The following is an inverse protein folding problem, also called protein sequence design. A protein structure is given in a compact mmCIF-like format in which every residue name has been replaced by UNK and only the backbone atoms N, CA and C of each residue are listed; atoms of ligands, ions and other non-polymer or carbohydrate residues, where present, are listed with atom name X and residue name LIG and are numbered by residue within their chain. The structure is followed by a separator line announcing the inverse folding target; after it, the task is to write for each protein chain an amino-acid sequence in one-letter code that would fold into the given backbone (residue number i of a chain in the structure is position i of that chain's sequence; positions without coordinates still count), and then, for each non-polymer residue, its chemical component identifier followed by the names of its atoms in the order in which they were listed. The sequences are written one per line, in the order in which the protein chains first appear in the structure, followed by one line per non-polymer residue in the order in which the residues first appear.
data_IF_328819543921
#
_entry.id   IF_328819543921
#
_cell.length_a   1.000
_cell.length_b   1.000
_cell.length_c   1.000
_cell.angle_alpha   90.00
_cell.angle_beta   90.00
_cell.angle_gamma   90.00
#
_symmetry.space_group_name_H-M   'P 1'
#
loop_
_entity.id
_entity.type
_entity.pdbx_description
1 polymer ?
#
# COMPACT_ATOMS: atom_id res chain seq x y z
N UNK A 1 31.94 -17.27 33.71
CA UNK A 1 30.98 -15.97 33.53
C UNK A 1 30.25 -16.18 31.94
N UNK A 2 29.15 -16.89 31.76
CA UNK A 2 28.70 -16.57 30.45
C UNK A 2 27.87 -15.14 30.31
N UNK A 3 28.53 -14.72 28.91
CA UNK A 3 27.29 -13.88 28.55
C UNK A 3 26.24 -14.43 27.68
N UNK A 4 24.99 -14.41 28.58
CA UNK A 4 24.05 -15.03 27.72
C UNK A 4 23.93 -14.12 26.48
N UNK A 5 23.30 -14.88 25.44
CA UNK A 5 23.15 -13.82 24.30
C UNK A 5 21.99 -13.94 24.23
N UNK A 6 21.42 -12.09 24.09
CA UNK A 6 19.46 -12.10 23.83
C UNK A 6 19.31 -13.18 22.59
N UNK A 7 18.56 -14.22 23.00
CA UNK A 7 17.59 -14.75 21.81
C UNK A 7 17.11 -13.51 21.00
N UNK A 8 17.57 -13.51 19.95
CA UNK A 8 17.04 -12.40 18.58
C UNK A 8 15.52 -12.29 18.27
N UNK A 9 14.84 -12.20 18.95
CA UNK A 9 13.43 -12.00 17.93
C UNK A 9 13.25 -12.29 16.92
N UNK A 10 12.65 -13.34 16.39
CA UNK A 10 12.34 -13.87 14.96
C UNK A 10 11.42 -13.00 14.82
N UNK A 11 11.55 -11.31 14.19
CA UNK A 11 10.42 -10.77 13.68
C UNK A 11 10.08 -11.28 12.51
N UNK A 12 9.06 -12.30 12.53
CA UNK A 12 7.99 -12.15 11.29
C UNK A 12 7.51 -11.41 10.57
N UNK A 13 7.59 -11.39 9.23
CA UNK A 13 7.48 -10.87 8.08
C UNK A 13 5.86 -10.11 8.40
N UNK A 14 6.06 -9.16 8.35
CA UNK A 14 4.45 -8.35 8.56
C UNK A 14 3.72 -8.07 7.01
N UNK A 15 2.42 -8.86 6.83
CA UNK A 15 1.65 -8.76 5.88
C UNK A 15 0.77 -7.47 6.17
N UNK A 16 0.89 -6.78 5.24
CA UNK A 16 0.13 -5.64 5.17
C UNK A 16 -0.41 -5.12 3.91
N UNK A 17 -1.87 -4.87 3.80
CA UNK A 17 -3.12 -5.04 3.23
C UNK A 17 -3.31 -3.69 2.32
N UNK A 18 -3.31 -2.96 1.62
CA UNK A 18 -3.76 -1.84 0.75
C UNK A 18 -5.55 -2.46 -0.02
N UNK A 19 -6.47 -2.03 0.62
CA UNK A 19 -7.44 -1.95 0.23
C UNK A 19 -8.26 -0.87 0.42
N UNK A 20 -9.64 -0.91 -0.36
CA UNK A 20 -10.26 0.38 -0.27
C UNK A 20 -12.04 -0.26 -0.86
N UNK A 21 -12.58 0.54 -0.37
CA UNK A 21 -14.25 0.27 -1.14
C UNK A 21 -14.88 0.38 -2.55
N UNK A 22 -14.05 1.02 -3.11
CA UNK A 22 -14.29 2.39 -4.21
C UNK A 22 -13.08 1.69 -4.65
N UNK A 23 -13.32 1.72 -6.46
CA UNK A 23 -11.98 1.93 -7.58
C UNK A 23 -11.40 3.38 -7.78
N UNK A 24 -10.48 3.12 -8.32
CA UNK A 24 -10.26 4.22 -8.90
C UNK A 24 -9.67 4.99 -7.75
N UNK A 25 -9.39 4.76 -6.31
CA UNK A 25 -9.06 5.83 -5.06
C UNK A 25 -7.60 5.49 -5.55
N UNK A 26 -6.35 5.32 -5.94
CA UNK A 26 -5.31 5.23 -5.81
C UNK A 26 -4.47 3.84 -5.32
N UNK A 27 -5.21 2.92 -4.64
CA UNK A 27 -4.70 1.80 -4.18
C UNK A 27 -3.46 1.17 -4.90
N UNK A 28 -3.63 0.79 -5.79
CA UNK A 28 -2.09 0.00 -6.27
C UNK A 28 -1.26 0.95 -6.50
N UNK A 29 -1.14 2.51 -6.83
CA UNK A 29 -0.21 3.48 -6.96
C UNK A 29 0.49 3.51 -5.23
N UNK A 30 -0.64 3.65 -4.37
CA UNK A 30 0.16 3.26 -3.00
C UNK A 30 0.76 2.30 -2.92
N UNK A 31 -0.16 0.97 -3.46
CA UNK A 31 1.02 0.45 -2.64
C UNK A 31 2.41 -0.44 -2.87
N UNK A 32 2.57 0.05 -4.93
CA UNK A 32 3.73 0.45 -5.09
C UNK A 32 4.71 1.36 -4.31
N UNK A 33 3.72 2.80 -3.96
CA UNK A 33 4.69 3.58 -2.97
C UNK A 33 5.19 3.29 -2.01
N UNK A 34 4.36 2.42 -0.98
CA UNK A 34 4.33 2.35 0.51
C UNK A 34 5.74 0.72 0.48
N UNK A 35 5.47 0.16 -0.94
CA UNK A 35 6.34 -0.80 -0.73
C UNK A 35 7.89 -0.52 -1.02
N UNK A 36 7.76 0.19 -2.53
CA UNK A 36 9.32 0.92 -2.68
C UNK A 36 9.67 1.89 -1.10
N UNK A 37 8.64 2.60 -0.30
CA UNK A 37 9.21 2.83 0.79
C UNK A 37 9.90 2.89 1.37
N UNK A 38 9.15 1.34 2.06
CA UNK A 38 9.62 0.50 2.94
C UNK A 38 10.96 -0.45 2.43
N UNK A 39 11.16 -0.80 1.13
CA UNK A 39 13.17 -1.26 0.60
C UNK A 39 13.50 0.03 0.67
N UNK A 40 13.55 1.25 0.48
CA UNK A 40 14.41 2.81 0.62
C UNK A 40 14.55 2.83 2.03
N UNK A 41 14.06 2.47 3.02
CA UNK A 41 14.67 2.32 4.11
C UNK A 41 15.29 0.63 4.62
N UNK A 42 15.55 0.63 3.62
CA UNK A 42 16.32 -0.95 3.65
C UNK A 42 15.40 -2.31 4.21
N UNK A 43 14.27 -2.23 4.19
CA UNK A 43 13.05 -3.92 4.37
C UNK A 43 13.55 -4.13 3.56
N UNK A 44 13.79 -5.51 3.62
CA UNK A 44 13.51 -6.52 1.75
C UNK A 44 11.82 -6.58 2.14
N UNK A 45 11.20 -6.05 0.81
CA UNK A 45 9.89 -6.24 0.84
C UNK A 45 9.59 -6.50 -0.22
N UNK A 46 8.05 -7.46 -0.52
CA UNK A 46 7.83 -7.63 -1.93
C UNK A 46 6.15 -7.11 -1.47
N UNK A 47 5.86 -6.84 -3.41
CA UNK A 47 4.63 -6.28 -3.48
C UNK A 47 4.25 -7.42 -3.97
N UNK A 48 2.79 -7.94 -3.88
CA UNK A 48 1.92 -8.84 -4.61
C UNK A 48 0.70 -7.94 -5.34
N UNK A 49 0.50 -8.52 -6.15
CA UNK A 49 -1.19 -8.18 -7.04
C UNK A 49 -1.73 -9.31 -6.64
N UNK A 50 -3.28 -9.11 -5.63
CA UNK A 50 -4.35 -9.77 -6.09
C UNK A 50 -5.59 -9.44 -6.77
N UNK A 51 -5.05 -8.53 -7.60
CA UNK A 51 -5.91 -7.81 -8.57
C UNK A 51 -6.11 -8.85 -9.72
N UNK A 52 -6.38 -10.32 -9.66
CA UNK A 52 -6.41 -11.43 -10.55
C UNK A 52 -7.39 -11.15 -12.27
N UNK A 53 -6.72 -10.62 -13.37
CA UNK A 53 -7.16 -10.86 -14.23
C UNK A 53 -7.06 -8.84 -14.92
N UNK A 54 -6.93 -8.05 -14.29
CA UNK A 54 -6.61 -6.47 -14.77
C UNK A 54 -4.99 -6.48 -14.41
N UNK A 55 -4.12 -7.12 -13.55
CA UNK A 55 -2.52 -6.93 -13.46
C UNK A 55 -2.30 -5.36 -13.53
N UNK A 56 -2.55 -4.76 -12.81
CA UNK A 56 -2.23 -3.34 -12.56
C UNK A 56 -0.60 -2.57 -12.12
N UNK A 57 -0.28 -3.38 -11.47
CA UNK A 57 0.91 -3.42 -10.44
C UNK A 57 1.94 -3.60 -11.07
N UNK A 58 2.53 -4.24 -12.10
CA UNK A 58 3.83 -4.32 -12.66
C UNK A 58 3.49 -3.28 -14.01
N UNK A 59 2.81 -2.90 -14.22
CA UNK A 59 3.13 -1.56 -14.88
C UNK A 59 3.27 -0.53 -14.25
N UNK A 60 2.45 -0.12 -13.06
CA UNK A 60 3.57 0.78 -12.47
C UNK A 60 4.84 0.31 -11.85
N UNK A 61 5.01 -0.85 -11.61
CA UNK A 61 6.30 -1.26 -11.22
C UNK A 61 7.56 -0.75 -12.14
N UNK A 62 6.81 -1.05 -13.74
CA UNK A 62 7.88 -1.14 -14.95
C UNK A 62 8.67 -2.25 -15.08
N UNK A 63 7.82 -3.58 -14.88
CA UNK A 63 8.46 -4.41 -15.15
C UNK A 63 7.23 -5.72 -15.65
N UNK A 64 6.35 -5.14 -16.20
CA UNK A 64 5.46 -5.96 -17.20
C UNK A 64 5.95 -6.40 -18.28
N UNK A 65 7.36 -6.56 -18.73
CA UNK A 65 8.04 -7.42 -19.79
C UNK A 65 8.57 -8.03 -19.49
N UNK A 66 9.21 -8.58 -17.86
CA UNK A 66 10.25 -8.92 -17.14
C UNK A 66 9.12 -10.37 -16.91
N UNK A 67 7.70 -10.35 -16.75
CA UNK A 67 6.51 -11.41 -15.93
C UNK A 67 6.96 -12.65 -16.62
N UNK A 68 7.51 -14.33 -16.44
CA UNK A 68 7.37 -15.09 -17.08
C UNK A 68 6.20 -15.99 -15.93
N UNK A 69 6.51 -16.02 -14.77
CA UNK A 69 5.50 -16.74 -14.41
C UNK A 69 4.95 -15.48 -12.88
N UNK A 70 3.62 -16.28 -12.48
CA UNK A 70 2.99 -15.05 -11.99
C UNK A 70 2.19 -15.91 -10.33
N UNK A 71 1.61 -15.57 -9.46
CA UNK A 71 1.01 -15.42 -8.36
C UNK A 71 0.42 -17.15 -8.43
N UNK A 72 -0.53 -17.16 -9.50
CA UNK A 72 -1.39 -18.16 -9.71
C UNK A 72 -0.36 -19.34 -9.91
N UNK A 73 0.80 -19.19 -10.76
CA UNK A 73 1.50 -19.94 -11.21
C UNK A 73 2.17 -20.85 -9.82
N UNK A 74 2.45 -20.19 -9.22
CA UNK A 74 3.29 -20.37 -8.03
C UNK A 74 2.44 -21.41 -7.11
N UNK A 75 0.70 -20.46 -6.90
CA UNK A 75 -0.17 -21.47 -5.68
C UNK A 75 -0.49 -23.03 -6.36
N UNK A 76 -0.35 -22.90 -7.75
CA UNK A 76 -0.42 -24.24 -8.28
C UNK A 76 0.19 -25.28 -8.72
N UNK A 77 1.53 -24.49 -7.88
CA UNK A 77 2.65 -25.15 -8.11
C UNK A 77 3.31 -25.37 -9.79
N UNK A 78 2.95 -24.70 -10.77
CA UNK A 78 3.60 -24.43 -12.19
C UNK A 78 4.37 -23.84 -12.31
N UNK A 79 5.18 -22.84 -11.14
CA UNK A 79 6.37 -22.39 -10.72
C UNK A 79 7.14 -22.39 -8.97
N UNK A 80 8.32 -22.09 -8.98
CA UNK A 80 8.54 -21.99 -8.02
C UNK A 80 8.64 -20.39 -7.65
N UNK A 81 8.32 -20.10 -6.18
CA UNK A 81 8.75 -18.71 -5.96
C UNK A 81 9.87 -18.00 -6.37
N UNK A 82 10.94 -18.36 -6.56
CA UNK A 82 12.15 -17.57 -6.76
C UNK A 82 12.40 -17.20 -8.63
N UNK A 83 11.55 -18.13 -9.34
CA UNK A 83 11.11 -17.72 -10.66
C UNK A 83 10.17 -16.47 -11.00
N UNK A 84 8.87 -16.33 -10.35
CA UNK A 84 8.18 -15.43 -9.88
C UNK A 84 8.36 -14.14 -9.78
N UNK A 85 8.88 -14.39 -8.99
CA UNK A 85 9.49 -12.58 -7.71
C UNK A 85 10.42 -12.00 -9.17
N UNK A 86 9.84 -10.36 -9.31
CA UNK A 86 10.72 -9.79 -9.87
C UNK A 86 11.44 -8.90 -9.01
N UNK A 87 12.37 -8.51 -9.10
CA UNK A 87 13.45 -7.91 -7.76
C UNK A 87 13.37 -6.28 -8.89
N UNK A 88 13.27 -5.84 -8.52
CA UNK A 88 13.39 -4.37 -8.73
C UNK A 88 14.77 -3.82 -9.64
N UNK A 89 14.63 -2.93 -10.31
CA UNK A 89 16.02 -2.44 -10.68
C UNK A 89 16.35 -1.02 -10.16
N UNK A 90 16.06 -0.72 -9.20
CA UNK A 90 15.94 0.69 -8.43
C UNK A 90 16.30 0.62 -7.27
N UNK A 91 15.82 -0.83 -6.60
CA UNK A 91 16.15 -1.13 -5.29
C UNK A 91 16.62 -2.35 -4.90
N UNK A 92 17.59 -3.05 -4.26
CA UNK A 92 17.88 -4.28 -4.01
C UNK A 92 16.91 -4.84 -3.19
N UNK A 93 16.14 -4.49 -2.30
CA UNK A 93 15.47 -4.70 -1.35
C UNK A 93 13.67 -5.16 -1.66
N UNK A 94 13.67 -4.18 -2.89
CA UNK A 94 12.21 -4.10 -3.54
C UNK A 94 11.95 -5.50 -4.42
N UNK A 95 11.25 -6.01 -3.82
CA UNK A 95 10.37 -7.25 -5.43
C UNK A 95 9.03 -7.60 -5.24
N UNK A 96 8.85 -7.51 -6.66
CA UNK A 96 7.38 -7.48 -7.09
C UNK A 96 6.89 -8.76 -7.37
N UNK A 97 5.65 -9.29 -6.84
CA UNK A 97 4.95 -10.58 -7.62
C UNK A 97 3.87 -10.28 -8.12
N UNK A 98 3.37 -10.35 -9.71
CA UNK A 98 2.65 -10.15 -10.66
C UNK A 98 1.52 -11.28 -10.23
N UNK A 99 0.51 -11.10 -10.71
CA UNK A 99 -0.51 -12.12 -10.90
C UNK A 99 -1.08 -11.89 -12.38
N UNK A 100 -1.88 -12.68 -12.24
CA UNK A 100 -2.29 -13.33 -13.74
C UNK A 100 -3.22 -12.88 -14.51
N UNK A 101 -3.05 -12.29 -15.91
CA UNK A 101 -4.39 -11.73 -16.42
C UNK A 101 -5.19 -12.67 -17.30
N UNK A 102 -4.78 -14.00 -16.95
CA UNK A 102 -5.67 -14.83 -18.22
C UNK A 102 -6.17 -15.89 -17.41
N UNK A 103 -6.39 -15.96 -15.73
CA UNK A 103 -6.65 -17.01 -14.75
C UNK A 103 -8.02 -16.24 -14.51
N UNK A 104 -8.91 -16.77 -13.69
CA UNK A 104 -10.15 -16.04 -12.99
C UNK A 104 -9.92 -16.14 -11.39
N UNK A 105 -10.78 -15.32 -11.10
CA UNK A 105 -10.17 -14.81 -9.19
C UNK A 105 -10.71 -15.79 -8.45
N UNK A 106 -11.40 -16.69 -8.82
CA UNK A 106 -11.27 -18.45 -8.05
C UNK A 106 -9.90 -18.89 -8.45
N UNK A 107 -8.97 -18.42 -9.17
CA UNK A 107 -7.62 -19.30 -8.66
C UNK A 107 -7.05 -18.70 -7.66
N UNK A 108 -7.16 -17.70 -7.00
CA UNK A 108 -6.84 -17.29 -5.37
C UNK A 108 -7.38 -18.32 -4.49
N UNK A 109 -6.78 -19.68 -4.22
CA UNK A 109 -7.48 -20.68 -3.23
C UNK A 109 -6.53 -20.24 -1.97
N UNK A 110 -7.32 -20.34 -0.96
CA UNK A 110 -6.98 -19.82 0.42
C UNK A 110 -5.47 -20.38 0.93
N UNK A 111 -5.42 -21.87 0.99
CA UNK A 111 -4.43 -22.84 1.08
C UNK A 111 -3.40 -22.47 0.38
N UNK A 112 -3.38 -22.01 -1.12
CA UNK A 112 -2.73 -21.83 -1.58
C UNK A 112 -1.40 -20.72 -1.57
N UNK A 113 -2.42 -19.83 -1.09
CA UNK A 113 -2.11 -18.25 -0.57
C UNK A 113 -1.37 -18.38 0.71
N UNK A 114 -2.44 -18.71 1.63
CA UNK A 114 -1.04 -19.21 2.77
C UNK A 114 0.33 -19.86 2.76
N UNK A 115 0.09 -21.04 1.83
CA UNK A 115 1.54 -21.58 1.40
C UNK A 115 2.59 -20.49 0.83
N UNK A 116 2.08 -19.82 0.22
CA UNK A 116 3.09 -19.21 -0.88
C UNK A 116 3.63 -17.66 0.14
N UNK A 117 2.67 -17.20 0.88
CA UNK A 117 2.73 -16.14 2.74
C UNK A 117 3.53 -16.72 3.25
N UNK A 118 3.81 -17.67 4.09
CA UNK A 118 4.77 -18.86 4.69
C UNK A 118 6.18 -18.53 3.85
N UNK A 119 5.90 -18.51 2.80
CA UNK A 119 7.27 -19.36 2.53
C UNK A 119 8.09 -17.58 1.81
N UNK A 120 7.44 -16.80 1.44
CA UNK A 120 7.50 -15.40 1.48
C UNK A 120 8.18 -14.56 2.96
N UNK A 121 7.52 -15.01 4.23
CA UNK A 121 7.74 -14.76 5.78
C UNK A 121 9.05 -14.91 5.92
N UNK A 122 9.76 -15.75 5.30
CA UNK A 122 10.76 -16.55 5.49
C UNK A 122 12.20 -15.67 5.14
N UNK A 123 11.67 -14.90 3.81
CA UNK A 123 12.91 -14.14 3.38
C UNK A 123 12.79 -12.25 3.42
N UNK A 124 11.63 -12.01 3.44
CA UNK A 124 11.38 -10.65 3.35
C UNK A 124 10.74 -10.00 5.04
N UNK A 125 10.94 -8.69 5.81
CA UNK A 125 10.64 -8.05 6.24
C UNK A 125 8.93 -7.70 6.13
N UNK A 126 8.68 -7.35 4.84
CA UNK A 126 7.37 -6.66 4.94
C UNK A 126 6.83 -7.34 3.59
N UNK A 127 5.56 -7.71 3.50
CA UNK A 127 4.80 -8.32 2.30
C UNK A 127 3.24 -7.25 2.34
N UNK A 128 3.83 -6.41 1.20
CA UNK A 128 2.39 -5.59 0.71
C UNK A 128 1.53 -6.43 -0.44
N UNK A 129 0.35 -6.32 -0.01
CA UNK A 129 -0.82 -6.60 -0.55
C UNK A 129 -1.79 -5.04 -1.14
N UNK A 130 -1.68 -5.84 -2.73
CA UNK A 130 -2.66 -4.77 -3.91
C UNK A 130 -4.13 -5.37 -3.46
N UNK A 131 -4.50 -5.13 -3.02
CA UNK A 131 -5.94 -6.31 -3.49
C UNK A 131 -7.07 -5.10 -4.45
N UNK A 132 -8.11 -6.26 -4.88
CA UNK A 132 -9.19 -5.21 -5.70
C UNK A 132 -9.71 -4.83 -5.13
N UNK A 133 -10.49 -3.35 -5.51
CA UNK A 133 -11.46 -3.05 -4.68
C UNK A 133 -12.71 -3.67 -3.95
N UNK A 134 -13.03 -3.40 -3.72
CA UNK A 134 -14.32 -4.11 -2.79
C UNK A 134 -14.42 -5.33 -1.81
N UNK A 135 -15.51 -6.17 -1.91
CA UNK A 135 -15.60 -7.00 -1.50
C UNK A 135 -15.60 -8.66 -2.54
N UNK A 136 -14.91 -8.40 -3.10
CA UNK A 136 -14.91 -9.77 -4.14
C UNK A 136 -13.56 -10.75 -3.42
N UNK A 137 -14.07 -11.85 -3.98
CA UNK A 137 -13.30 -12.62 -3.67
C UNK A 137 -11.76 -12.49 -3.55
N UNK A 138 -10.89 -11.94 -4.58
CA UNK A 138 -9.82 -11.62 -4.54
C UNK A 138 -9.10 -10.42 -3.11
N UNK A 139 -10.08 -9.57 -3.08
CA UNK A 139 -9.91 -8.12 -1.67
C UNK A 139 -10.48 -9.50 -0.66
N UNK A 140 -11.34 -10.41 -0.49
CA UNK A 140 -11.58 -10.77 0.95
C UNK A 140 -10.14 -12.31 1.22
N UNK A 141 -9.97 -12.70 -0.08
CA UNK A 141 -8.48 -13.41 0.05
C UNK A 141 -7.55 -12.85 1.00
N UNK A 142 -7.08 -11.29 0.26
CA UNK A 142 -6.31 -10.47 0.43
C UNK A 142 -6.33 -10.09 2.36
N UNK A 143 -7.72 -10.03 2.35
CA UNK A 143 -8.05 -8.76 3.62
C UNK A 143 -7.87 -10.44 4.90
N UNK A 144 -8.00 -11.24 4.41
CA UNK A 144 -8.03 -12.67 5.78
C UNK A 144 -6.68 -12.82 6.44
N UNK A 145 -5.83 -12.65 5.42
CA UNK A 145 -4.15 -12.76 5.83
C UNK A 145 -3.38 -11.52 6.52
N UNK A 146 -3.96 -10.35 6.50
CA UNK A 146 -3.95 -9.42 6.72
C UNK A 146 -3.25 -9.03 8.38
N UNK A 147 -1.83 -8.62 8.76
CA UNK A 147 -1.71 -8.45 9.81
C UNK A 147 -2.15 -6.83 10.44
N UNK A 148 -1.80 -5.96 9.42
CA UNK A 148 -2.27 -4.87 8.66
C UNK A 148 -2.79 -4.40 7.81
N UNK A 149 -3.54 -3.11 7.18
CA UNK A 149 -4.33 -2.68 6.81
C UNK A 149 -4.53 -1.49 6.65
N UNK A 150 -3.90 -1.09 5.42
CA UNK A 150 -4.22 0.49 4.87
C UNK A 150 -5.57 0.61 3.98
N UNK A 151 -6.50 1.51 4.36
CA UNK A 151 -7.34 1.91 3.90
C UNK A 151 -7.27 2.66 2.84
N UNK A 152 -7.31 2.69 1.63
CA UNK A 152 -6.83 4.24 0.91
C UNK A 152 -8.15 4.48 0.18
N UNK A 153 -8.66 5.86 0.65
CA UNK A 153 -9.42 6.08 0.18
C UNK A 153 -9.42 7.92 -0.35
N UNK A 154 -10.13 8.34 -1.20
CA UNK A 154 -10.18 9.39 -1.54
C UNK A 154 -11.90 10.16 -0.15
N UNK A 155 -11.30 11.77 -0.50
CA UNK A 155 -12.43 12.72 0.48
C UNK A 155 -13.68 12.55 -0.20
N UNK A 156 -14.55 11.64 -0.63
CA UNK A 156 -15.67 11.26 -0.80
C UNK A 156 -16.60 10.69 -0.07
N UNK A 157 -17.68 11.42 -0.30
CA UNK A 157 -18.49 10.61 1.22
C UNK A 157 -19.14 8.97 0.87
N UNK A 158 -19.26 8.86 -0.77
CA UNK A 158 -19.30 7.52 -0.72
C UNK A 158 -18.36 6.82 -0.47
N UNK A 159 -16.95 6.84 -1.27
CA UNK A 159 -15.80 5.98 -1.25
C UNK A 159 -15.71 6.34 0.56
N UNK A 160 -15.79 7.19 1.39
CA UNK A 160 -15.42 6.74 2.90
C UNK A 160 -16.11 5.81 3.55
N UNK A 161 -17.86 5.96 3.32
CA UNK A 161 -18.54 4.91 3.56
C UNK A 161 -18.70 3.48 2.98
N UNK A 162 -18.21 3.32 2.19
CA UNK A 162 -17.44 1.89 1.25
C UNK A 162 -15.97 1.73 2.19
N UNK A 163 -15.85 2.90 2.48
CA UNK A 163 -14.30 1.94 3.53
C UNK A 163 -14.73 1.35 5.37
N UNK A 164 -15.64 2.28 5.15
CA UNK A 164 -16.02 1.43 6.84
C UNK A 164 -16.60 0.08 6.71
N UNK A 165 -17.41 -0.22 5.41
CA UNK A 165 -17.44 -1.78 5.38
C UNK A 165 -16.47 -2.49 5.24
N UNK A 166 -15.32 -2.01 4.84
CA UNK A 166 -14.28 -2.54 4.28
C UNK A 166 -13.39 -2.51 6.02
N UNK A 167 -13.80 -1.93 6.50
CA UNK A 167 -13.15 -1.90 8.47
C UNK A 167 -14.21 -2.89 9.26
N UNK A 168 -15.38 -2.69 8.85
CA UNK A 168 -16.49 -3.89 9.51
C UNK A 168 -15.70 -5.34 9.12
N UNK A 169 -15.49 -5.59 7.85
CA UNK A 169 -15.11 -7.02 7.17
C UNK A 169 -13.53 -7.57 8.10
N UNK A 170 -12.66 -6.32 8.01
CA UNK A 170 -11.54 -6.85 8.77
C UNK A 170 -11.45 -7.29 10.11
N UNK A 171 -12.79 -6.74 11.06
CA UNK A 171 -12.90 -6.96 12.33
C UNK A 171 -13.47 -8.11 12.38
N UNK A 172 -14.22 -8.68 11.62
CA UNK A 172 -15.11 -10.02 11.46
C UNK A 172 -14.59 -10.83 10.97
N UNK A 173 -14.09 -11.18 9.70
CA UNK A 173 -13.59 -12.26 8.93
C UNK A 173 -12.27 -11.94 8.28
N UNK A 174 -11.71 -11.56 8.92
CA UNK A 174 -9.85 -11.91 8.82
C UNK A 174 -9.16 -12.84 9.62
N UNK A 175 -8.15 -13.76 9.38
CA UNK A 175 -7.66 -14.66 10.14
C UNK A 175 -7.51 -14.16 11.45
N UNK A 176 -7.16 -13.24 12.08
CA UNK A 176 -6.53 -12.82 13.13
C UNK A 176 -8.16 -12.69 14.18
N UNK A 177 -9.42 -12.17 13.73
CA UNK A 177 -10.58 -12.55 13.82
C UNK A 177 -11.06 -14.02 14.18
N UNK A 178 -11.05 -14.65 13.24
CA UNK A 178 -11.59 -16.09 13.28
C UNK A 178 -10.52 -16.86 14.40
N UNK A 179 -9.48 -16.40 14.80
CA UNK A 179 -8.65 -17.40 15.42
C UNK A 179 -8.52 -16.56 17.23
N UNK A 180 -9.64 -15.82 17.30
CA UNK A 180 -9.40 -14.61 18.24
C UNK A 180 -8.20 -13.89 18.57
N UNK A 181 -7.22 -13.79 17.90
CA UNK A 181 -6.08 -12.98 17.96
C UNK A 181 -6.22 -11.95 18.00
N UNK A 182 -5.13 -11.01 18.51
CA UNK A 182 -5.08 -9.55 18.29
C UNK A 182 -5.27 -9.00 17.44
N UNK A 183 -6.32 -7.84 17.31
CA UNK A 183 -7.52 -7.02 15.92
C UNK A 183 -6.11 -7.04 14.27
N UNK A 184 -6.54 -6.62 13.64
CA UNK A 184 -5.49 -6.24 12.58
C UNK A 184 -5.42 -4.98 12.85
N UNK A 185 -4.38 -4.49 12.52
CA UNK A 185 -3.64 -2.57 12.95
C UNK A 185 -5.00 -2.21 11.49
N UNK A 186 -5.24 -1.35 11.83
CA UNK A 186 -6.04 -0.34 10.66
C UNK A 186 -5.26 0.89 10.76
N UNK A 187 -4.75 1.47 9.42
CA UNK A 187 -5.07 2.71 8.93
C UNK A 187 -5.28 3.44 7.87
N UNK A 188 -5.61 4.80 8.22
CA UNK A 188 -6.00 5.55 6.97
C UNK A 188 -5.03 6.03 6.03
N UNK A 189 -5.50 6.06 4.75
CA UNK A 189 -4.63 6.69 3.74
C UNK A 189 -5.55 7.25 2.97
N UNK A 190 -5.67 8.87 2.81
CA UNK A 190 -6.01 9.82 2.16
C UNK A 190 -5.75 9.95 0.90
N UNK A 191 -5.79 10.03 -0.59
CA UNK A 191 -5.41 10.38 -1.72
C UNK A 191 -5.95 11.04 -2.16
N UNK A 192 -5.51 12.17 -3.16
CA UNK A 192 -6.01 12.65 -3.97
C UNK A 192 -6.74 14.22 -3.35
N UNK A 193 -6.26 14.20 -2.46
CA UNK A 193 -6.80 15.57 -1.41
C UNK A 193 -6.44 17.25 -1.90
N UNK A 194 -7.42 17.98 -1.91
CA UNK A 194 -7.30 18.93 -2.34
C UNK A 194 -7.87 20.20 -1.52
N UNK A 195 -6.63 20.73 -0.29
CA UNK A 195 -7.25 21.89 0.14
C UNK A 195 -8.39 23.12 -0.44
N UNK A 196 -8.20 23.43 -1.51
CA UNK A 196 -8.22 24.24 -2.47
C UNK A 196 -10.24 23.64 -2.57
N UNK A 197 -10.40 22.01 -3.17
CA UNK A 197 -11.70 22.19 -2.87
C UNK A 197 -12.23 21.52 -1.46
N UNK A 198 -11.70 21.12 -0.58
CA UNK A 198 -11.88 21.63 0.81
C UNK A 198 -12.50 22.63 0.88
N UNK A 199 -12.13 23.67 0.73
CA UNK A 199 -12.06 25.28 1.08
C UNK A 199 -13.54 25.85 0.36
N UNK A 200 -13.71 25.04 -0.74
CA UNK A 200 -15.27 25.46 -1.85
C UNK A 200 -15.98 24.61 -1.13
N UNK A 201 -16.38 23.13 0.00
CA UNK A 201 -17.11 22.56 0.04
C UNK A 201 -17.77 21.16 -0.88
N UNK A 202 -16.70 21.15 -2.19
CA UNK A 202 -16.48 19.97 -3.37
C UNK A 202 -15.91 18.77 -2.24
N UNK A 203 -15.28 18.66 -1.29
CA UNK A 203 -14.70 17.67 -0.52
C UNK A 203 -14.69 17.98 0.75
N UNK A 204 -14.12 16.57 1.70
CA UNK A 204 -14.56 16.17 2.96
C UNK A 204 -12.86 16.72 3.42
N UNK A 205 -13.51 17.43 4.47
CA UNK A 205 -12.16 17.54 5.73
C UNK A 205 -11.13 16.44 5.88
N UNK A 206 -10.30 16.48 6.26
CA UNK A 206 -9.35 15.35 6.97
C UNK A 206 -10.20 15.11 8.38
N UNK A 207 -10.68 15.96 8.96
CA UNK A 207 -11.25 16.19 10.37
C UNK A 207 -12.30 15.55 10.02
N UNK A 208 -13.49 15.33 9.01
CA UNK A 208 -14.74 15.02 8.69
C UNK A 208 -14.51 12.95 8.56
N UNK A 209 -13.33 13.07 7.57
CA UNK A 209 -13.23 11.91 7.06
C UNK A 209 -12.32 10.84 8.58
N UNK A 210 -11.99 11.19 9.21
CA UNK A 210 -11.44 11.29 10.96
C UNK A 210 -12.64 10.68 11.50
N UNK A 211 -13.17 11.70 11.57
CA UNK A 211 -14.36 11.15 12.24
C UNK A 211 -15.54 10.18 12.00
N UNK A 212 -15.77 10.06 10.63
CA UNK A 212 -16.68 8.86 10.42
C UNK A 212 -15.93 7.98 10.98
N UNK A 213 -14.69 7.74 10.05
CA UNK A 213 -13.84 6.40 9.73
C UNK A 213 -13.42 5.84 11.38
N UNK A 214 -13.12 6.53 12.11
CA UNK A 214 -12.16 6.83 13.51
C UNK A 214 -11.10 5.35 14.10
N UNK A 215 -10.50 5.90 12.52
CA UNK A 215 -9.10 5.06 12.29
C UNK A 215 -7.66 5.89 12.58
N UNK A 216 -6.64 5.15 12.99
CA UNK A 216 -5.26 6.34 12.89
C UNK A 216 -5.15 6.83 11.60
N UNK A 217 -4.95 8.30 11.07
CA UNK A 217 -4.51 8.67 9.90
C UNK A 217 -3.01 8.35 9.65
N UNK A 218 -2.45 7.73 8.27
CA UNK A 218 -1.18 7.50 8.48
C UNK A 218 -0.56 8.51 7.27
N UNK A 219 -1.47 9.27 6.83
CA UNK A 219 -1.21 10.29 5.87
C UNK A 219 -2.33 10.62 4.82
N UNK A 220 -1.84 11.57 3.88
CA UNK A 220 -2.75 12.37 3.15
C UNK A 220 -1.46 12.67 1.76
N UNK A 221 -1.98 12.05 0.88
CA UNK A 221 -1.40 12.28 -0.52
C UNK A 221 -2.24 13.22 -1.12
N UNK A 222 -1.45 14.68 -1.38
CA UNK A 222 -1.96 15.48 -2.36
C UNK A 222 -2.92 15.09 -3.75
N UNK A 223 -3.36 15.66 -4.31
CA UNK A 223 -3.57 15.85 -5.79
C UNK A 223 -2.42 16.06 -6.60
N UNK A 224 -1.94 15.66 -7.24
CA UNK A 224 -0.41 15.37 -7.72
C UNK A 224 -0.59 15.05 -9.26
N UNK A 225 0.06 15.48 -10.36
CA UNK A 225 0.48 15.08 -12.00
C UNK A 225 1.49 14.40 -12.01
N UNK A 226 2.27 14.64 -10.33
CA UNK A 226 3.61 13.64 -10.55
C UNK A 226 3.74 12.22 -10.06
N UNK A 227 2.03 12.05 -9.51
CA UNK A 227 1.38 10.76 -9.68
C UNK A 227 0.84 9.69 -10.70
N UNK A 228 0.50 10.90 -11.54
CA UNK A 228 -0.14 9.86 -13.29
C UNK A 228 1.62 9.85 -13.87
N UNK A 229 2.55 11.26 -13.94
CA UNK A 229 3.46 11.13 -14.73
C UNK A 229 4.43 9.52 -14.28
N UNK A 230 4.47 9.55 -12.92
CA UNK A 230 5.21 8.27 -12.30
C UNK A 230 4.35 7.07 -12.79
N UNK A 231 3.68 6.80 -12.76
CA UNK A 231 2.53 5.77 -13.21
C UNK A 231 2.71 5.42 -14.70
N UNK A 232 2.39 6.64 -15.66
CA UNK A 232 3.07 6.37 -17.28
C UNK A 232 4.45 5.79 -17.28
N UNK A 233 4.82 6.25 -16.16
CA UNK A 233 6.52 5.75 -16.65
C UNK A 233 7.49 4.70 -16.35
N UNK A 234 6.20 3.52 -15.59
CA UNK A 234 6.29 2.84 -14.88
C UNK A 234 6.90 2.87 -13.50
N UNK A 235 7.25 3.78 -12.95
CA UNK A 235 7.90 4.41 -11.57
C UNK A 235 7.07 4.43 -10.45
N UNK A 236 7.52 4.17 -9.30
CA UNK A 236 6.82 4.32 -7.99
C UNK A 236 6.80 5.75 -7.64
N UNK A 237 5.97 6.80 -7.28
CA UNK A 237 6.22 8.58 -7.18
C UNK A 237 7.02 8.49 -6.06
N UNK A 238 7.62 7.82 -5.06
CA UNK A 238 8.09 7.82 -3.85
C UNK A 238 9.42 7.88 -4.53
N UNK A 239 9.98 7.40 -5.30
CA UNK A 239 10.81 7.76 -5.95
C UNK A 239 11.69 9.26 -6.44
N UNK A 240 10.41 9.93 -7.11
CA UNK A 240 10.37 11.61 -7.06
C UNK A 240 10.21 11.78 -6.00
N UNK A 241 11.30 12.28 -4.76
CA UNK A 241 11.37 13.00 -3.92
C UNK A 241 11.52 14.28 -3.52
N UNK A 242 10.89 14.59 -4.91
CA UNK A 242 11.13 16.36 -4.71
C UNK A 242 9.54 16.72 -4.98
N UNK A 243 8.72 15.73 -5.45
CA UNK A 243 7.44 15.81 -5.75
C UNK A 243 6.77 16.20 -4.51
N UNK A 244 5.63 16.46 -4.22
CA UNK A 244 5.07 16.72 -2.71
C UNK A 244 4.05 15.21 -2.77
N UNK A 245 3.46 14.68 -3.60
CA UNK A 245 3.21 12.97 -3.60
C UNK A 245 4.04 12.20 -3.38
N UNK A 246 5.34 11.91 -3.77
CA UNK A 246 6.36 11.18 -3.15
C UNK A 246 6.85 11.30 -1.61
N UNK A 247 6.50 12.81 -1.15
CA UNK A 247 7.50 12.89 0.04
C UNK A 247 6.24 12.72 1.10
N UNK A 248 5.01 12.82 0.27
CA UNK A 248 3.94 12.56 1.78
C UNK A 248 3.87 11.08 1.51
N UNK A 249 4.18 10.57 0.51
CA UNK A 249 4.20 8.47 0.88
C UNK A 249 5.34 8.16 1.21
N UNK A 250 6.37 9.17 1.68
CA UNK A 250 7.49 9.04 2.69
C UNK A 250 7.58 8.71 3.71
N UNK A 251 6.88 9.97 3.96
CA UNK A 251 6.10 10.62 5.50
C UNK A 251 5.11 9.41 6.13
N UNK A 252 4.43 9.11 5.47
CA UNK A 252 3.19 7.70 5.40
C UNK A 252 3.95 6.78 5.82
N UNK A 253 5.28 6.24 5.17
CA UNK A 253 5.78 5.18 5.27
C UNK A 253 6.85 5.24 7.22
N UNK A 254 7.20 6.28 6.91
CA UNK A 254 8.10 7.04 8.53
C UNK A 254 7.37 6.50 9.45
N UNK A 255 5.88 7.35 9.44
CA UNK A 255 4.78 6.87 10.40
C UNK A 255 4.40 5.58 10.99
N UNK A 256 4.48 4.77 9.71
CA UNK A 256 3.74 3.35 9.53
C UNK A 256 4.66 2.21 10.41
N UNK A 257 6.24 3.06 10.28
CA UNK A 257 7.46 1.95 11.21
C UNK A 257 7.67 2.90 11.81
N UNK A 258 6.57 3.69 12.68
CA UNK A 258 6.88 3.77 14.42
C UNK A 258 7.31 5.20 14.59
N UNK A 259 7.73 5.63 13.44
CA UNK A 259 8.35 7.45 13.46
C UNK A 259 7.63 8.74 13.19
N UNK A 260 8.04 9.58 14.08
CA UNK A 260 6.59 10.70 13.99
C UNK A 260 7.32 11.48 13.45
N UNK A 261 6.42 12.05 12.72
CA UNK A 261 6.53 12.84 11.40
C UNK A 261 5.32 13.74 10.89
N UNK A 262 5.29 14.83 10.87
CA UNK A 262 4.09 16.11 10.46
C UNK A 262 3.85 15.62 9.01
N UNK A 263 1.95 15.66 9.36
CA UNK A 263 1.72 15.59 8.27
C UNK A 263 1.83 17.37 7.16
N UNK A 264 1.74 17.30 5.83
CA UNK A 264 2.19 18.06 5.06
C UNK A 264 1.07 18.28 4.49
N UNK A 265 1.26 19.66 3.56
CA UNK A 265 0.37 20.20 2.39
C UNK A 265 -1.16 20.41 3.22
N UNK A 266 -1.56 19.74 4.88
CA UNK A 266 -2.77 20.28 5.35
C UNK A 266 -2.74 21.82 4.92
N UNK A 267 -2.12 22.59 4.90
CA UNK A 267 -2.33 24.06 5.16
C UNK A 267 -1.55 24.46 3.66
N UNK A 268 -2.01 25.47 3.25
CA UNK A 268 -1.44 26.87 2.07
C UNK A 268 -0.20 26.79 2.46
N UNK A 269 0.41 26.32 1.26
CA UNK A 269 2.13 27.06 1.40
C UNK A 269 2.05 28.55 1.62
N UNK A 270 2.73 28.81 2.84
CA UNK A 270 2.96 30.36 2.68
C UNK A 270 4.11 30.87 2.18
N UNK A 271 3.10 31.12 1.09
CA UNK A 271 4.32 31.73 -0.10
C UNK A 271 5.12 32.34 0.90
N UNK A 272 6.61 32.26 0.68
CA UNK A 272 7.41 33.35 0.97
C UNK A 272 7.42 34.62 0.24
N UNK A 273 6.38 35.85 0.89
CA UNK A 273 6.72 36.83 0.32
C UNK A 273 7.96 37.56 0.35
N UNK A 274 8.95 37.00 0.40
CA UNK A 274 10.79 37.32 0.00
C UNK A 274 10.99 37.02 -1.36
N UNK A 275 10.69 35.82 -2.44
CA UNK A 275 10.96 35.66 -3.21
C UNK A 275 10.10 36.31 -4.23
N UNK A 276 9.40 37.26 -3.87
CA UNK A 276 8.69 38.06 -5.19
C UNK A 276 9.05 39.83 -4.94
N UNK A 277 9.69 39.98 -3.41
CA UNK A 277 11.03 41.00 -3.10
C UNK A 277 12.14 41.59 -4.08
N UNK A 278 13.08 40.35 -3.88
CA UNK A 278 13.83 40.46 -4.55
C UNK A 278 14.39 39.75 -5.68
N UNK A 279 13.51 39.62 -6.97
CA UNK A 279 13.83 38.79 -8.06
C UNK A 279 13.42 39.65 -8.80
N UNK A 280 14.26 40.59 -8.71
CA UNK A 280 14.70 41.76 -10.14
C UNK A 280 15.99 42.21 -10.30
N UNK A 281 17.04 42.04 -10.62
CA UNK A 281 18.11 42.41 -11.26
C UNK A 281 18.74 41.19 -12.24
#
# INVERSE_FOLDING_TARGET
MGFAGEEGEVCLAKVIVLTSGKGGVGKTTSAAAIAAGLALRGKRTVVIDFDVGLRNLDLIMGCERRVVFDFINVINGDAKLNQALIKDKRNDNLYVFPTSQTRDKEALKRDGVERVLDELKENFDYIVCDSPAGIEHGAITALYFADSAIIVTNPEVSSVRDSDRIIGILASKSRRAEHNLEPVEVHLLLTRYSLERVKKGEMLSVEDVKEILSIPLLGVIPESESVLKASNTGTPVVFDQESPAGRSYLDAVARFVGEQREMRFLQPERRSIFRSLFGRA
#
